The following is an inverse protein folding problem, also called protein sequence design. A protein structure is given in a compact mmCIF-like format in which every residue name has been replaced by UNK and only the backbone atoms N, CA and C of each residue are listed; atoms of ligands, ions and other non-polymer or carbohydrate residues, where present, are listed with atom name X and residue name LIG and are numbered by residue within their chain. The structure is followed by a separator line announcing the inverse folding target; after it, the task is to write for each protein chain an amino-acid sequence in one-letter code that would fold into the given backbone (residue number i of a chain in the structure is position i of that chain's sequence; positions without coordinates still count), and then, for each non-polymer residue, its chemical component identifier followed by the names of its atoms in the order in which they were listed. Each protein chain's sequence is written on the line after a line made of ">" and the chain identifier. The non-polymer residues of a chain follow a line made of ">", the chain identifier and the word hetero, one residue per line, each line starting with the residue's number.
data_IF_223146770579
#
_entry.id   IF_223146770579
#
_cell.length_a   1.000
_cell.length_b   1.000
_cell.length_c   1.000
_cell.angle_alpha   90.00
_cell.angle_beta   90.00
_cell.angle_gamma   90.00
#
_symmetry.space_group_name_H-M   'P 1'
#
loop_
_entity.id
_entity.type
_entity.pdbx_description
1 polymer ?
#
# COMPACT_ATOMS: atom_id res chain seq x y z
N UNK A 1 10.26 23.07 23.13
CA UNK A 1 10.10 22.69 21.77
C UNK A 1 9.30 22.20 21.42
N UNK A 2 9.23 22.26 19.97
CA UNK A 2 8.46 22.21 18.77
C UNK A 2 8.49 20.48 18.23
N UNK A 3 7.48 19.62 18.64
CA UNK A 3 7.00 18.63 18.22
C UNK A 3 7.34 18.90 16.40
N UNK A 4 7.44 17.56 16.14
CA UNK A 4 8.14 17.52 14.46
C UNK A 4 7.70 16.60 14.01
N UNK A 5 6.67 16.24 13.23
CA UNK A 5 5.91 15.15 12.19
C UNK A 5 6.50 15.10 10.98
N UNK A 6 6.69 13.57 10.62
CA UNK A 6 6.43 13.31 9.40
C UNK A 6 5.19 13.23 9.02
N UNK A 7 4.75 13.41 7.59
CA UNK A 7 3.98 13.31 6.73
C UNK A 7 3.31 12.46 5.64
N UNK A 8 2.49 11.65 5.57
CA UNK A 8 2.27 11.26 3.78
C UNK A 8 1.22 12.01 3.25
N UNK A 9 1.46 12.84 2.69
CA UNK A 9 0.03 12.91 2.17
C UNK A 9 -0.39 13.03 0.39
N UNK A 10 -1.48 12.28 0.17
CA UNK A 10 -2.14 12.27 -1.47
C UNK A 10 -2.78 13.23 -1.56
N UNK A 11 -2.74 13.20 -2.85
CA UNK A 11 -3.60 14.23 -3.90
C UNK A 11 -4.92 13.66 -5.03
N UNK A 12 -5.36 13.94 -4.98
CA UNK A 12 -6.33 13.08 -6.40
C UNK A 12 -6.06 13.27 -7.61
N UNK A 13 -5.31 14.42 -7.71
CA UNK A 13 -5.20 15.34 -9.20
C UNK A 13 -3.46 14.28 -9.43
N UNK A 14 -2.89 13.88 -9.00
CA UNK A 14 -1.63 13.24 -9.33
C UNK A 14 -1.66 11.38 -8.78
N UNK A 15 -3.22 10.88 -8.95
CA UNK A 15 -3.04 9.80 -9.47
C UNK A 15 -2.80 8.76 -10.39
N UNK A 16 -2.23 9.91 -11.51
CA UNK A 16 -1.64 8.73 -12.65
C UNK A 16 -0.30 8.35 -13.00
N UNK A 17 0.44 8.67 -11.31
CA UNK A 17 1.72 8.26 -11.49
C UNK A 17 2.56 7.94 -9.94
N UNK A 18 0.84 7.49 -8.76
CA UNK A 18 1.13 7.20 -7.84
C UNK A 18 1.67 8.46 -6.89
N UNK A 19 2.34 9.59 -7.29
CA UNK A 19 2.83 10.54 -6.55
C UNK A 19 2.12 10.98 -5.17
N UNK A 20 3.17 10.45 -3.87
CA UNK A 20 2.57 10.91 -2.96
C UNK A 20 3.91 11.90 -2.30
N UNK A 21 3.21 12.72 -1.61
CA UNK A 21 4.41 13.69 -0.72
C UNK A 21 4.47 13.24 0.35
N UNK A 22 5.96 12.85 1.10
CA UNK A 22 6.12 12.92 1.95
C UNK A 22 6.92 14.00 2.44
N UNK A 23 6.94 14.44 4.14
CA UNK A 23 7.95 15.89 4.25
C UNK A 23 7.59 16.12 5.61
N UNK A 24 8.14 16.91 6.27
CA UNK A 24 8.02 17.04 7.94
C UNK A 24 7.67 18.18 7.84
N UNK A 25 6.78 18.66 8.92
CA UNK A 25 6.53 20.02 9.66
C UNK A 25 6.02 19.84 11.25
N UNK A 26 5.95 21.54 11.50
CA UNK A 26 5.65 20.98 13.04
C UNK A 26 4.35 20.93 13.27
N UNK A 27 2.93 21.53 11.99
CA UNK A 27 1.93 21.43 11.86
C UNK A 27 1.59 21.04 10.81
N UNK A 28 0.93 19.85 10.97
CA UNK A 28 0.36 18.90 9.42
C UNK A 28 -0.45 19.46 8.95
N UNK A 29 -1.84 19.89 10.00
CA UNK A 29 -3.11 20.78 9.10
C UNK A 29 -2.50 22.26 8.49
N UNK A 30 -1.59 22.59 9.27
CA UNK A 30 -1.73 24.15 8.58
C UNK A 30 -0.71 23.42 6.84
N UNK A 31 0.13 22.68 6.91
CA UNK A 31 0.60 22.35 6.19
C UNK A 31 -0.10 21.90 4.87
N UNK A 32 -0.96 20.59 5.42
CA UNK A 32 -1.94 20.72 4.45
C UNK A 32 -2.47 21.69 3.66
N UNK A 33 -3.03 22.54 4.18
CA UNK A 33 -3.73 24.35 4.27
C UNK A 33 -3.01 24.58 2.80
N UNK A 34 -1.72 24.65 3.24
CA UNK A 34 -0.48 25.42 2.49
C UNK A 34 -0.17 25.13 1.15
N UNK A 35 -0.39 23.26 0.95
CA UNK A 35 -0.17 22.48 -0.32
C UNK A 35 -1.17 22.51 -0.75
N UNK A 36 -2.39 22.50 -0.49
CA UNK A 36 -3.88 22.60 -1.10
C UNK A 36 -4.28 23.84 -1.85
N UNK A 37 -3.65 24.63 -2.18
CA UNK A 37 -3.69 26.38 -2.45
C UNK A 37 -4.06 25.63 -4.51
N UNK A 38 -4.60 26.84 -5.32
CA UNK A 38 -4.90 27.04 -6.18
C UNK A 38 -3.77 26.38 -7.36
N UNK A 39 -2.61 26.68 -6.91
CA UNK A 39 -1.65 25.52 -7.72
C UNK A 39 -1.84 24.14 -8.04
N UNK A 40 -2.80 23.24 -7.52
CA UNK A 40 -3.72 21.97 -7.69
C UNK A 40 -4.89 21.90 -7.32
N UNK A 41 -5.28 21.01 -8.34
CA UNK A 41 -6.85 20.38 -8.49
C UNK A 41 -7.73 20.25 -7.80
N UNK A 42 -6.90 19.46 -6.82
CA UNK A 42 -8.07 19.38 -5.69
C UNK A 42 -6.68 18.99 -4.29
N UNK A 43 -7.74 18.93 -3.31
CA UNK A 43 -7.13 19.13 -2.33
C UNK A 43 -6.20 18.11 -1.67
N UNK A 44 -4.89 18.55 -0.89
CA UNK A 44 -4.03 17.42 -0.57
C UNK A 44 -5.12 16.36 0.96
N UNK A 45 -4.88 15.39 1.09
CA UNK A 45 -5.28 14.68 2.25
C UNK A 45 -4.16 13.82 2.98
N UNK A 46 -4.17 13.85 4.36
CA UNK A 46 -3.31 13.39 5.22
C UNK A 46 -3.83 12.11 4.86
N UNK A 47 -2.37 11.21 4.53
CA UNK A 47 -2.62 10.05 4.46
C UNK A 47 -1.92 9.37 6.03
N UNK A 48 -0.91 9.89 6.58
CA UNK A 48 -0.46 9.08 7.68
C UNK A 48 0.41 10.62 8.32
N UNK A 49 0.76 10.76 10.19
CA UNK A 49 1.72 11.21 10.23
C UNK A 49 2.24 10.40 11.41
N UNK A 50 4.09 10.83 12.12
CA UNK A 50 4.93 10.54 12.70
C UNK A 50 5.44 10.96 13.49
N UNK A 51 5.29 11.54 14.59
CA UNK A 51 5.84 12.46 15.36
C UNK A 51 7.25 11.71 15.79
N UNK A 52 8.40 12.66 15.51
CA UNK A 52 9.54 12.14 15.62
C UNK A 52 9.91 12.42 17.37
N UNK A 53 10.78 11.82 17.39
CA UNK A 53 11.62 11.89 18.87
C UNK A 53 12.27 12.88 18.95
N UNK A 54 12.31 13.60 20.24
CA UNK A 54 13.37 14.90 20.76
C UNK A 54 14.39 14.59 19.91
N UNK A 55 14.96 15.26 19.34
CA UNK A 55 16.85 15.28 18.87
C UNK A 55 17.36 16.43 19.30
N UNK A 56 18.16 16.05 20.16
CA UNK A 56 18.96 16.82 20.81
C UNK A 56 19.61 17.88 19.57
N UNK A 57 20.03 19.18 20.06
CA UNK A 57 19.51 20.18 18.88
C UNK A 57 20.38 20.32 18.24
N UNK A 58 21.35 19.83 17.94
CA UNK A 58 22.89 20.40 17.25
C UNK A 58 22.89 19.19 15.90
N UNK A 59 21.73 18.61 15.37
CA UNK A 59 21.95 17.62 14.10
C UNK A 59 20.46 18.32 13.76
N UNK A 60 21.02 19.12 12.24
CA UNK A 60 19.56 19.25 11.36
C UNK A 60 19.12 17.88 11.07
N UNK A 61 17.75 18.24 11.67
CA UNK A 61 16.67 17.69 11.52
C UNK A 61 16.51 16.87 10.06
N UNK A 62 16.25 17.72 9.34
CA UNK A 62 16.18 17.79 7.69
C UNK A 62 16.66 17.01 7.13
N UNK A 63 18.61 16.80 7.63
CA UNK A 63 19.19 15.79 7.30
C UNK A 63 18.76 13.86 7.79
N UNK A 64 18.36 14.11 8.73
CA UNK A 64 17.81 12.67 9.29
C UNK A 64 16.78 12.50 8.56
N UNK A 65 15.85 13.56 8.41
CA UNK A 65 14.64 13.23 7.69
C UNK A 65 15.03 12.82 6.14
N UNK A 66 15.59 13.30 5.75
CA UNK A 66 16.04 13.79 4.14
C UNK A 66 16.48 11.91 3.76
N UNK A 67 17.50 11.49 4.68
CA UNK A 67 17.95 9.91 4.91
C UNK A 67 16.96 8.96 4.97
N UNK A 68 16.39 9.29 5.90
CA UNK A 68 14.80 8.73 6.60
C UNK A 68 13.38 8.64 5.41
N UNK A 69 13.55 9.23 4.38
CA UNK A 69 12.76 10.27 3.24
C UNK A 69 13.25 9.29 2.09
N UNK A 70 14.85 9.67 2.26
CA UNK A 70 14.87 8.52 0.76
C UNK A 70 15.24 6.77 1.58
N UNK A 71 15.13 6.68 2.61
CA UNK A 71 14.65 5.02 2.98
C UNK A 71 13.32 4.87 2.71
N UNK A 72 12.81 5.68 2.95
CA UNK A 72 11.12 4.98 2.78
C UNK A 72 11.19 5.26 0.97
N UNK A 73 11.53 6.26 0.15
CA UNK A 73 11.79 5.34 -1.36
C UNK A 73 12.81 5.66 -2.00
N UNK A 74 13.51 4.65 -1.86
CA UNK A 74 14.90 4.61 -2.16
C UNK A 74 14.59 5.07 -3.91
N UNK A 75 15.62 5.68 -4.66
CA UNK A 75 15.22 6.06 -5.88
C UNK A 75 13.79 6.35 -7.03
N UNK A 76 12.93 6.71 -6.13
CA UNK A 76 11.87 6.89 -6.60
C UNK A 76 11.39 7.97 -6.70
N UNK A 77 12.47 9.12 -6.32
CA UNK A 77 11.77 10.65 -6.49
C UNK A 77 11.84 11.22 -7.28
N UNK A 78 10.79 12.20 -7.45
CA UNK A 78 10.21 13.11 -9.04
C UNK A 78 10.97 13.89 -9.00
N UNK A 79 11.52 14.77 -8.26
CA UNK A 79 12.31 15.93 -8.38
C UNK A 79 13.25 16.16 -7.26
N UNK A 80 14.54 16.36 -7.60
CA UNK A 80 15.58 16.74 -6.63
C UNK A 80 15.07 17.76 -5.67
N UNK A 81 14.52 18.62 -5.93
CA UNK A 81 14.33 19.53 -4.92
C UNK A 81 12.45 19.50 -4.53
N UNK A 82 12.04 18.87 -4.59
CA UNK A 82 10.69 18.57 -4.44
C UNK A 82 10.49 17.06 -3.99
N UNK A 83 9.84 17.01 -2.83
CA UNK A 83 10.02 15.58 -1.52
C UNK A 83 8.53 14.72 -2.09
N UNK A 84 8.45 15.09 -3.81
CA UNK A 84 7.02 13.97 -4.22
C UNK A 84 8.17 12.56 -4.74
N UNK A 85 7.15 11.46 -4.18
CA UNK A 85 8.13 10.06 -4.69
C UNK A 85 6.61 9.25 -5.39
N UNK A 86 7.04 8.79 -6.74
CA UNK A 86 6.42 7.66 -7.14
C UNK A 86 6.31 6.41 -5.99
N UNK A 87 5.52 6.52 -5.53
CA UNK A 87 5.36 5.37 -4.64
C UNK A 87 4.02 5.40 -3.36
N UNK A 88 3.27 4.11 -3.64
CA UNK A 88 1.88 3.76 -3.27
C UNK A 88 2.08 4.26 -1.68
N UNK A 89 0.90 5.33 -1.24
CA UNK A 89 1.00 5.55 0.11
C UNK A 89 0.80 4.71 1.14
N UNK A 90 0.57 3.21 0.94
CA UNK A 90 0.41 2.04 2.21
C UNK A 90 1.86 1.69 2.03
N UNK A 91 2.58 1.61 1.07
CA UNK A 91 4.02 1.37 1.12
C UNK A 91 4.80 2.27 1.77
N UNK A 92 4.89 3.29 1.68
CA UNK A 92 5.22 4.67 2.59
C UNK A 92 4.65 4.26 4.40
N UNK A 93 3.86 4.16 4.54
CA UNK A 93 3.34 3.78 5.62
C UNK A 93 3.87 2.72 6.56
N UNK A 94 3.79 1.93 5.52
CA UNK A 94 4.44 0.10 6.29
C UNK A 94 5.77 0.40 6.51
N UNK A 95 6.91 1.42 5.70
CA UNK A 95 8.02 2.00 6.19
C UNK A 95 8.06 2.95 7.45
N UNK A 96 7.04 3.85 7.67
CA UNK A 96 7.05 4.60 8.68
C UNK A 96 6.42 3.21 9.99
N UNK A 97 5.98 2.05 9.69
CA UNK A 97 5.78 1.99 10.75
C UNK A 97 7.04 0.98 11.06
N UNK A 98 7.83 0.28 10.51
CA UNK A 98 8.79 -0.73 10.19
C UNK A 98 9.86 0.70 11.54
N UNK A 99 9.91 1.92 11.29
CA UNK A 99 10.95 3.04 11.61
C UNK A 99 10.12 2.90 13.22
N UNK A 100 8.92 3.38 13.22
CA UNK A 100 8.47 3.43 14.48
C UNK A 100 8.44 2.47 15.29
N UNK A 101 8.42 0.91 15.01
CA UNK A 101 8.78 0.17 15.56
C UNK A 101 10.04 -0.05 16.17
N UNK A 102 11.12 0.03 15.30
CA UNK A 102 12.69 0.24 15.64
C UNK A 102 12.75 1.62 16.95
N UNK A 103 11.76 2.25 16.68
CA UNK A 103 11.79 3.70 17.78
C UNK A 103 10.97 3.41 19.10
N UNK A 104 10.42 1.59 19.23
CA UNK A 104 9.29 1.75 19.69
C UNK A 104 8.41 2.98 20.06
N UNK A 105 7.74 3.47 19.30
CA UNK A 105 6.84 4.58 19.22
C UNK A 105 5.78 4.43 18.32
N UNK A 106 5.67 3.50 17.96
CA UNK A 106 4.42 3.36 17.33
C UNK A 106 2.54 4.01 17.80
N UNK A 107 2.72 4.05 18.98
CA UNK A 107 1.89 5.15 19.64
C UNK A 107 1.89 5.91 18.96
N UNK A 108 2.93 7.31 18.33
CA UNK A 108 3.82 7.95 17.80
C UNK A 108 3.13 7.94 15.99
N UNK A 109 2.93 7.19 15.34
CA UNK A 109 2.42 6.89 14.32
C UNK A 109 0.83 6.38 14.22
N UNK A 110 0.35 7.65 13.14
CA UNK A 110 -1.28 7.80 13.00
C UNK A 110 -1.83 7.63 11.77
N UNK A 111 -2.69 6.84 11.42
CA UNK A 111 -2.83 6.56 9.83
C UNK A 111 -4.70 7.39 9.79
N UNK A 112 -4.55 8.09 8.88
CA UNK A 112 -5.64 9.04 8.77
C UNK A 112 -6.24 7.95 7.40
N UNK A 113 -7.96 7.13 7.43
CA UNK A 113 -8.26 6.74 6.56
C UNK A 113 -9.33 7.45 5.87
N UNK A 114 -9.66 7.30 4.99
CA UNK A 114 -10.87 8.47 3.91
C UNK A 114 -12.17 7.97 4.59
N UNK A 115 -12.36 7.02 5.89
CA UNK A 115 -13.67 6.66 5.99
C UNK A 115 -14.26 6.88 7.36
N UNK A 116 -13.01 7.64 8.48
CA UNK A 116 -13.54 8.15 9.36
C UNK A 116 -12.39 9.19 10.32
N UNK A 117 -13.20 10.90 10.12
CA UNK A 117 -12.92 11.46 10.93
C UNK A 117 -12.83 10.90 12.45
N UNK A 118 -11.49 10.92 13.21
CA UNK A 118 -11.43 10.58 14.18
C UNK A 118 -11.21 8.95 15.05
N UNK A 119 -10.40 8.08 15.13
CA UNK A 119 -10.66 7.47 16.02
C UNK A 119 -9.28 7.15 16.03
N UNK A 120 -8.27 6.83 17.47
CA UNK A 120 -7.20 7.00 17.75
C UNK A 120 -7.16 5.35 17.82
N UNK A 121 -5.95 5.08 17.20
CA UNK A 121 -5.58 3.23 16.76
C UNK A 121 -4.27 3.27 17.79
N UNK A 122 -4.64 3.44 19.42
CA UNK A 122 -4.29 3.00 20.41
C UNK A 122 -3.26 1.32 19.87
N UNK A 123 -1.92 1.47 19.99
CA UNK A 123 -1.45 0.07 20.14
C UNK A 123 -1.19 -0.87 19.35
N UNK A 124 -0.68 -0.76 17.98
CA UNK A 124 0.22 -1.78 16.77
C UNK A 124 1.07 -2.56 17.82
N UNK A 125 0.55 -4.06 18.69
CA UNK A 125 1.44 -4.92 18.74
C UNK A 125 2.01 -4.97 17.14
N UNK A 126 2.92 -5.39 17.12
CA UNK A 126 3.62 -6.17 15.36
C UNK A 126 2.53 -7.27 15.48
N UNK A 127 2.07 -6.85 14.58
CA UNK A 127 0.78 -8.16 14.28
C UNK A 127 1.04 -9.11 13.48
N UNK A 128 1.15 -10.02 14.67
CA UNK A 128 1.32 -11.33 13.88
C UNK A 128 -0.21 -11.45 13.16
N UNK A 129 -0.68 -10.81 12.43
CA UNK A 129 -2.15 -10.43 11.97
C UNK A 129 -1.60 -12.71 10.78
N UNK A 130 -2.46 -13.35 11.15
CA UNK A 130 -2.72 -14.74 10.49
C UNK A 130 -3.46 -14.48 9.84
N UNK A 131 -3.12 -14.96 8.19
CA UNK A 131 -4.09 -15.34 6.93
C UNK A 131 -5.65 -15.21 7.56
N UNK A 132 -6.07 -16.34 8.53
CA UNK A 132 -6.80 -16.43 8.80
C UNK A 132 -7.84 -15.06 9.33
N UNK A 133 -6.96 -14.31 9.81
CA UNK A 133 -7.75 -13.03 10.75
C UNK A 133 -8.66 -12.70 9.73
N UNK A 134 -8.59 -12.56 8.36
CA UNK A 134 -8.77 -11.78 7.38
C UNK A 134 -10.35 -12.34 6.81
N UNK A 135 -10.22 -14.05 6.84
CA UNK A 135 -11.57 -14.80 6.60
C UNK A 135 -12.42 -15.11 7.42
N UNK A 136 -12.49 -14.77 8.96
CA UNK A 136 -13.45 -14.77 10.06
C UNK A 136 -14.57 -14.51 9.75
N UNK A 137 -15.27 -14.57 8.58
CA UNK A 137 -16.25 -14.33 8.19
C UNK A 137 -17.36 -15.00 7.99
N UNK A 138 -16.75 -16.19 6.70
CA UNK A 138 -17.42 -17.90 6.58
C UNK A 138 -16.49 -18.62 6.70
N UNK A 139 -17.29 -20.23 6.61
CA UNK A 139 -16.24 -21.23 6.29
C UNK A 139 -15.64 -21.61 4.55
N UNK A 140 -17.12 -20.60 3.97
CA UNK A 140 -16.78 -20.86 2.75
C UNK A 140 -15.36 -20.02 2.21
N UNK A 141 -15.42 -18.66 2.65
CA UNK A 141 -14.21 -18.15 2.76
C UNK A 141 -12.97 -18.33 2.49
N UNK A 142 -12.54 -19.04 3.73
CA UNK A 142 -11.22 -20.18 4.05
C UNK A 142 -11.45 -21.19 3.07
N UNK A 143 -12.48 -21.86 2.26
CA UNK A 143 -12.43 -22.92 1.30
C UNK A 143 -11.98 -22.41 -0.06
N UNK A 144 -12.48 -21.21 -0.38
CA UNK A 144 -12.40 -20.71 -1.64
C UNK A 144 -10.81 -20.08 -1.35
N UNK A 145 -10.56 -19.19 -0.08
CA UNK A 145 -8.80 -19.04 -0.31
C UNK A 145 -7.63 -20.20 -0.02
N UNK A 146 -7.74 -21.16 0.35
CA UNK A 146 -7.50 -22.37 0.37
C UNK A 146 -6.89 -22.68 -1.02
N UNK A 147 -8.23 -22.81 -1.75
CA UNK A 147 -8.24 -23.34 -3.51
C UNK A 147 -6.81 -21.81 -4.11
N UNK A 148 -7.57 -20.78 -3.81
CA UNK A 148 -6.60 -19.67 -4.40
C UNK A 148 -5.16 -19.46 -4.38
N UNK A 149 -5.25 -19.95 -2.90
CA UNK A 149 -3.79 -20.08 -2.08
C UNK A 149 -2.82 -21.41 -2.63
N UNK A 150 -3.25 -22.86 -3.05
CA UNK A 150 -2.87 -23.47 -3.93
C UNK A 150 -2.79 -23.31 -5.56
N UNK A 151 -3.66 -22.54 -5.98
CA UNK A 151 -2.94 -22.29 -7.72
C UNK A 151 -1.53 -21.31 -6.85
N UNK A 152 -1.80 -20.33 -6.15
CA UNK A 152 -0.59 -19.40 -6.50
C UNK A 152 0.12 -20.14 -6.17
N UNK A 153 0.71 -20.95 -5.32
CA UNK A 153 1.73 -21.98 -4.73
C UNK A 153 2.53 -22.57 -5.54
N UNK A 154 1.29 -23.10 -6.81
CA UNK A 154 2.14 -23.85 -8.04
C UNK A 154 2.49 -22.85 -9.05
N UNK A 155 2.09 -21.46 -8.82
CA UNK A 155 3.16 -20.48 -9.49
C UNK A 155 4.13 -20.48 -9.12
N UNK A 156 4.22 -19.79 -7.79
CA UNK A 156 5.98 -19.69 -7.22
C UNK A 156 5.52 -20.25 -5.55
N UNK A 157 6.31 -21.01 -5.33
CA UNK A 157 6.11 -21.31 -4.23
C UNK A 157 6.82 -20.56 -2.93
N UNK A 158 7.79 -19.87 -3.07
CA UNK A 158 8.10 -18.57 -2.72
C UNK A 158 7.89 -17.12 -2.60
N UNK A 159 6.60 -17.17 -3.02
CA UNK A 159 6.47 -15.45 -2.75
C UNK A 159 5.84 -15.39 -1.23
N UNK A 160 6.37 -14.45 -0.84
CA UNK A 160 6.14 -13.86 0.44
C UNK A 160 4.52 -13.29 0.74
N UNK A 161 3.98 -13.76 1.27
CA UNK A 161 2.46 -13.93 2.27
C UNK A 161 2.71 -12.80 3.04
N UNK A 162 2.31 -12.22 3.07
CA UNK A 162 1.94 -10.60 3.93
C UNK A 162 0.50 -10.20 3.97
N UNK A 163 -0.24 -10.94 5.68
CA UNK A 163 -1.39 -10.15 5.36
C UNK A 163 -1.63 -8.92 6.15
N UNK A 164 -2.53 -7.75 5.28
CA UNK A 164 -2.91 -6.70 6.15
C UNK A 164 -3.97 -6.29 6.70
N UNK A 165 -4.66 -5.75 6.72
CA UNK A 165 -6.03 -5.17 7.45
C UNK A 165 -6.92 -5.63 6.69
N UNK A 166 -7.19 -5.85 5.44
CA UNK A 166 -8.22 -5.81 5.13
C UNK A 166 -7.81 -6.90 3.43
N UNK A 167 -6.63 -7.20 3.24
CA UNK A 167 -6.28 -8.09 2.25
C UNK A 167 -4.93 -8.93 2.77
N UNK A 168 -4.64 -9.80 1.64
CA UNK A 168 -2.99 -10.66 1.39
C UNK A 168 -2.39 -10.72 0.89
N UNK A 169 -1.60 -9.75 0.83
CA UNK A 169 -0.70 -9.95 -0.52
C UNK A 169 0.10 -10.94 -0.63
N UNK A 170 0.63 -11.10 -1.36
CA UNK A 170 1.48 -12.27 -2.52
C UNK A 170 2.71 -10.82 -3.28
N UNK A 171 4.17 -11.47 -2.17
CA UNK A 171 4.93 -10.40 -2.54
C UNK A 171 6.23 -11.54 -3.52
N UNK A 172 6.37 -10.98 -4.50
CA UNK A 172 8.39 -11.27 -5.44
C UNK A 172 9.28 -10.59 -4.92
N UNK A 173 10.16 -11.26 -3.78
CA UNK A 173 10.94 -10.50 -3.02
C UNK A 173 10.21 -9.07 -2.12
N UNK A 174 10.54 -7.54 -2.97
CA UNK A 174 10.38 -6.18 -2.25
C UNK A 174 8.98 -6.20 -2.96
N UNK A 175 8.52 -6.66 -4.23
CA UNK A 175 7.20 -6.36 -5.03
C UNK A 175 6.29 -7.36 -5.01
N UNK A 176 4.88 -6.35 -4.71
CA UNK A 176 3.45 -7.05 -4.18
C UNK A 176 3.61 -7.37 -6.16
N UNK A 177 2.98 -8.78 -6.07
CA UNK A 177 2.37 -9.40 -7.41
C UNK A 177 1.04 -9.34 -7.78
N UNK A 178 0.16 -10.24 -6.22
CA UNK A 178 -0.95 -10.30 -6.40
C UNK A 178 -1.75 -9.32 -5.02
N UNK A 179 -2.57 -9.00 -5.37
CA UNK A 179 -3.63 -9.15 -3.37
C UNK A 179 -4.94 -9.35 -3.38
N UNK A 180 -5.39 -10.03 -2.32
CA UNK A 180 -6.42 -10.80 -1.87
C UNK A 180 -7.17 -10.21 -0.94
N UNK A 181 -7.94 -9.89 -1.57
CA UNK A 181 -9.17 -8.91 -0.89
C UNK A 181 -10.38 -10.08 -0.56
N UNK A 182 -10.96 -10.53 0.69
CA UNK A 182 -12.20 -11.24 1.23
C UNK A 182 -13.32 -10.06 1.12
N UNK A 183 -14.00 -10.52 0.48
CA UNK A 183 -15.51 -9.77 0.48
C UNK A 183 -16.55 -10.85 1.18
N UNK A 184 -17.60 -10.71 1.05
CA UNK A 184 -18.87 -11.38 2.21
C UNK A 184 -19.27 -12.69 1.66
N UNK A 185 -18.43 -12.75 0.41
CA UNK A 185 -19.01 -14.37 -0.26
C UNK A 185 -18.16 -14.99 -1.07
N UNK A 186 -17.09 -14.26 -1.81
CA UNK A 186 -16.18 -13.87 -2.33
C UNK A 186 -15.07 -13.85 -2.35
N UNK A 187 -13.89 -13.78 -2.62
CA UNK A 187 -12.72 -13.25 -2.54
C UNK A 187 -12.54 -12.30 -4.22
N UNK A 188 -11.91 -11.36 -4.01
CA UNK A 188 -11.26 -10.23 -5.21
C UNK A 188 -9.80 -10.07 -5.21
N UNK A 189 -9.01 -10.34 -6.55
CA UNK A 189 -8.14 -10.65 -6.54
C UNK A 189 -7.24 -9.49 -7.58
N UNK A 190 -6.66 -8.72 -7.33
CA UNK A 190 -6.00 -7.79 -7.81
C UNK A 190 -4.89 -8.09 -8.40
N UNK A 191 -4.48 -7.92 -9.51
CA UNK A 191 -3.29 -7.99 -10.71
C UNK A 191 -2.68 -6.95 -10.39
N UNK A 192 -1.34 -6.95 -9.67
CA UNK A 192 -0.55 -5.59 -10.21
C UNK A 192 0.50 -5.72 -11.53
N UNK A 193 -0.39 -5.31 -12.12
CA UNK A 193 -0.62 -4.99 -13.88
C UNK A 193 -1.15 -3.63 -14.16
N UNK A 194 -0.54 -3.38 -15.21
CA UNK A 194 -0.62 -2.10 -16.14
C UNK A 194 -1.90 -2.32 -17.21
N UNK A 195 -2.68 -1.68 -17.55
CA UNK A 195 -3.41 -1.55 -18.89
C UNK A 195 -3.00 -1.99 -20.21
N UNK A 196 -3.40 -3.20 -20.50
CA UNK A 196 -2.88 -4.05 -21.81
C UNK A 196 -1.69 -4.78 -21.24
N UNK A 197 -1.09 -5.25 -20.08
CA UNK A 197 -0.14 -5.86 -19.98
C UNK A 197 -0.97 -7.70 -19.73
N UNK A 198 -2.27 -7.35 -19.39
CA UNK A 198 -2.69 -9.10 -19.37
C UNK A 198 -3.60 -9.12 -20.58
N UNK A 199 -4.07 -10.23 -20.77
CA UNK A 199 -4.42 -10.90 -22.15
C UNK A 199 -5.30 -11.42 -21.54
N UNK A 200 -7.19 -11.13 -21.49
CA UNK A 200 -8.64 -11.90 -21.47
C UNK A 200 -8.90 -12.09 -22.40
N UNK A 201 -8.95 -13.16 -22.39
CA UNK A 201 -9.67 -13.98 -23.52
C UNK A 201 -10.88 -14.21 -23.39
N UNK A 202 -11.04 -14.72 -21.66
CA UNK A 202 -12.77 -14.86 -21.63
C UNK A 202 -13.55 -14.05 -20.89
N UNK A 203 -13.16 -12.34 -20.43
CA UNK A 203 -13.56 -11.26 -20.24
C UNK A 203 -13.83 -11.48 -18.26
N UNK A 204 -13.02 -12.06 -17.67
CA UNK A 204 -12.90 -13.04 -16.40
C UNK A 204 -12.39 -11.51 -15.95
N UNK A 205 -11.24 -10.46 -16.37
CA UNK A 205 -10.94 -9.46 -15.31
C UNK A 205 -11.85 -8.35 -15.82
N UNK A 206 -12.18 -7.10 -14.61
CA UNK A 206 -12.60 -6.10 -14.96
C UNK A 206 -11.31 -4.97 -14.37
N UNK A 207 -11.56 -3.61 -15.03
CA UNK A 207 -10.76 -2.55 -15.10
C UNK A 207 -11.16 -2.05 -14.05
N UNK A 208 -10.05 -1.71 -12.74
CA UNK A 208 -9.93 -1.36 -11.56
C UNK A 208 -9.02 -0.28 -11.40
N UNK A 209 -8.69 0.72 -12.90
CA UNK A 209 -8.05 1.58 -12.76
C UNK A 209 -8.04 3.12 -12.48
N UNK A 210 -9.45 3.10 -11.92
CA UNK A 210 -10.17 4.07 -11.52
C UNK A 210 -10.17 3.58 -9.67
N UNK A 211 -9.92 2.92 -9.46
CA UNK A 211 -9.46 2.58 -7.71
C UNK A 211 -7.84 3.52 -7.04
N UNK A 212 -7.65 4.15 -8.48
CA UNK A 212 -6.45 4.83 -7.71
C UNK A 212 -5.13 4.03 -7.45
N UNK A 213 -4.94 2.92 -8.01
CA UNK A 213 -3.40 1.78 -7.21
C UNK A 213 -3.01 2.06 -8.64
N UNK A 214 -2.03 2.78 -8.97
CA UNK A 214 -1.31 2.84 -9.90
C UNK A 214 -0.38 1.63 -10.76
N UNK A 215 0.13 1.09 -9.82
CA UNK A 215 0.43 -0.50 -9.71
C UNK A 215 -0.49 -1.51 -10.10
N UNK A 216 -1.59 -1.17 -10.24
CA UNK A 216 -2.70 -2.53 -10.50
C UNK A 216 -4.32 -2.15 -11.12
N UNK A 217 -4.26 -2.32 -12.25
CA UNK A 217 -5.03 -1.48 -13.20
C UNK A 217 -6.01 -2.78 -13.23
N UNK A 218 -6.07 -4.02 -13.11
CA UNK A 218 -7.26 -5.33 -13.14
C UNK A 218 -7.36 -6.01 -11.75
N UNK A 219 -9.07 -6.19 -11.57
CA UNK A 219 -9.10 -7.55 -10.77
C UNK A 219 -9.59 -8.40 -11.43
N UNK A 220 -10.15 -9.73 -10.70
CA UNK A 220 -11.54 -10.56 -11.26
C UNK A 220 -11.88 -10.73 -9.93
N UNK A 221 -13.39 -11.30 -9.69
CA UNK A 221 -13.87 -11.81 -8.65
C UNK A 221 -13.33 -14.16 -8.81
N UNK A 222 -13.45 -14.16 -7.99
CA UNK A 222 -12.85 -15.53 -7.34
C UNK A 222 -13.87 -16.03 -6.42
N UNK A 223 -14.67 -17.29 -6.51
CA UNK A 223 -15.64 -17.88 -6.10
C UNK A 223 -15.81 -19.48 -6.42
N UNK A 224 -16.88 -20.07 -6.11
CA UNK A 224 -17.18 -21.50 -6.61
C UNK A 224 -16.95 -22.05 -7.93
N UNK A 225 -18.05 -21.18 -8.83
CA UNK A 225 -18.12 -20.68 -10.39
C UNK A 225 -17.39 -20.66 -11.01
N UNK A 226 -15.63 -19.91 -10.49
CA UNK A 226 -14.66 -19.45 -11.18
C UNK A 226 -14.13 -20.67 -12.19
N UNK A 227 -13.61 -20.52 -13.20
CA UNK A 227 -12.88 -21.65 -13.78
C UNK A 227 -11.33 -21.23 -13.64
N UNK A 228 -10.64 -22.41 -12.80
CA UNK A 228 -9.93 -22.52 -12.62
C UNK A 228 -8.47 -22.33 -13.33
N UNK A 229 -8.43 -22.79 -14.46
CA UNK A 229 -7.68 -23.20 -15.76
C UNK A 229 -7.58 -21.61 -16.30
N UNK A 230 -8.49 -20.81 -16.40
CA UNK A 230 -8.82 -18.89 -16.77
C UNK A 230 -7.79 -18.19 -15.11
N UNK A 231 -8.25 -18.68 -14.15
CA UNK A 231 -7.18 -18.38 -12.88
C UNK A 231 -5.84 -18.36 -12.92
N UNK A 232 -5.48 -19.98 -13.31
CA UNK A 232 -4.05 -19.54 -13.42
C UNK A 232 -3.08 -19.16 -14.45
N UNK A 233 -4.11 -19.55 -15.69
CA UNK A 233 -3.52 -18.05 -16.71
C UNK A 233 -3.30 -16.84 -16.50
N UNK A 234 -4.46 -16.09 -15.97
CA UNK A 234 -4.54 -14.91 -15.15
C UNK A 234 -3.22 -14.36 -14.54
N UNK A 235 -3.37 -15.48 -13.51
CA UNK A 235 -1.96 -15.13 -12.39
C UNK A 235 -0.61 -15.29 -12.90
N UNK A 236 -0.53 -16.50 -13.92
CA UNK A 236 0.94 -16.85 -14.14
C UNK A 236 1.18 -15.36 -15.30
N UNK A 237 0.49 -14.86 -16.65
CA UNK A 237 0.64 -13.59 -17.00
C UNK A 237 1.12 -12.49 -15.91
N UNK A 238 0.36 -12.41 -14.72
CA UNK A 238 0.84 -11.23 -14.12
C UNK A 238 2.04 -11.67 -13.50
N UNK A 239 2.58 -12.81 -12.72
CA UNK A 239 3.82 -12.98 -12.50
C UNK A 239 4.99 -12.97 -12.97
N UNK A 240 4.81 -13.14 -14.30
CA UNK A 240 5.62 -13.32 -15.60
C UNK A 240 6.52 -11.86 -15.58
N UNK A 241 5.91 -10.49 -15.36
CA UNK A 241 6.06 -8.98 -15.50
C UNK A 241 7.00 -8.66 -14.17
N UNK A 242 6.84 -10.30 -13.34
CA UNK A 242 7.93 -9.92 -12.09
C UNK A 242 9.28 -10.67 -12.56
N UNK A 243 9.03 -11.49 -13.52
CA UNK A 243 10.34 -12.14 -13.88
C UNK A 243 11.27 -11.23 -14.70
N UNK A 244 11.11 -10.86 -15.55
CA UNK A 244 12.20 -10.35 -16.78
C UNK A 244 12.65 -8.94 -16.22
N UNK A 245 12.59 -8.61 -15.15
CA UNK A 245 13.87 -7.67 -14.70
C UNK A 245 14.72 -8.11 -13.47
N UNK A 246 15.21 -8.80 -13.88
CA UNK A 246 16.90 -9.21 -13.26
C UNK A 246 18.10 -8.51 -13.52
#
# INVERSE_FOLDING_TARGET
>A
MSKKYIYIMTNESFHASNWIKIGCTDNVEKRQKQLSNTSVPLPFKIYATYELPQMEDNKKPDKAIHDLIQTIAPNRKISNNREFFELEPWEAYDILTNIAQLHNRLDKLKRYDDNNYGAEIIGYTVDERNETDLFKKTEDLHILYSKLKNIIKEIDPNLMIKPNKFYIAYKKVSKNVFAVWPQSNRLEVILYAKLGQINDATGTIYDISNRLWTSSQYAFKYDFDTDEDTVKELLNQTYSLFSNNS
#
